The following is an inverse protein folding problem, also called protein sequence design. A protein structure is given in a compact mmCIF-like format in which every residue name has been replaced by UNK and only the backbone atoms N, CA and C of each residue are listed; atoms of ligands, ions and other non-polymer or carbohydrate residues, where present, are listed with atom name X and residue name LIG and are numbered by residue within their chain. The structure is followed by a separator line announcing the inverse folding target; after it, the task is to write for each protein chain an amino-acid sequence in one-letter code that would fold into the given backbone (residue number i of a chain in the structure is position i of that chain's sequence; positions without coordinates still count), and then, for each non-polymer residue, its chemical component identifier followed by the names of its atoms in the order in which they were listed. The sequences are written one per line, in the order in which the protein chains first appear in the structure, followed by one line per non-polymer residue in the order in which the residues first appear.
data_IF_762519391225
#
_entry.id   IF_762519391225
#
_cell.length_a   1.000
_cell.length_b   1.000
_cell.length_c   1.000
_cell.angle_alpha   90.00
_cell.angle_beta   90.00
_cell.angle_gamma   90.00
#
_symmetry.space_group_name_H-M   'P 1'
#
loop_
_entity.id
_entity.type
_entity.pdbx_description
1 polymer ?
#
# COMPACT_ATOMS: atom_id res chain seq x y z
N UNK A 1 -15.18 -26.42 -13.99
CA UNK A 1 -13.78 -25.11 -13.53
C UNK A 1 -13.76 -24.73 -15.30
N UNK A 2 -14.18 -23.05 -15.33
CA UNK A 2 -13.64 -22.55 -16.61
C UNK A 2 -12.26 -21.98 -16.20
N UNK A 3 -11.36 -22.87 -17.15
CA UNK A 3 -9.79 -22.52 -17.44
C UNK A 3 -9.48 -21.29 -17.61
N UNK A 4 -9.76 -19.93 -16.22
CA UNK A 4 -9.75 -18.50 -17.10
C UNK A 4 -8.08 -18.70 -16.98
N UNK A 5 -7.43 -18.36 -18.64
CA UNK A 5 -5.91 -17.84 -19.50
C UNK A 5 -5.69 -16.66 -19.09
N UNK A 6 -4.96 -16.42 -18.11
CA UNK A 6 -4.25 -15.21 -18.50
C UNK A 6 -2.55 -15.04 -17.96
N UNK A 7 -1.94 -14.50 -19.25
CA UNK A 7 -0.66 -13.91 -18.72
C UNK A 7 -0.42 -12.70 -18.07
N UNK A 8 0.18 -13.29 -16.68
CA UNK A 8 0.55 -11.46 -16.37
C UNK A 8 2.31 -11.57 -16.22
N UNK A 9 3.34 -10.57 -16.93
CA UNK A 9 4.55 -10.78 -16.40
C UNK A 9 4.93 -9.61 -16.53
N UNK A 10 6.19 -9.59 -15.76
CA UNK A 10 6.70 -8.64 -14.92
C UNK A 10 8.16 -8.41 -15.98
N UNK A 11 8.61 -7.30 -16.14
CA UNK A 11 9.82 -7.00 -16.94
C UNK A 11 10.57 -5.98 -16.44
N UNK A 12 11.65 -5.50 -16.32
CA UNK A 12 12.55 -4.47 -16.38
C UNK A 12 12.33 -3.34 -17.83
N UNK A 13 11.74 -2.31 -17.28
CA UNK A 13 11.15 -1.23 -18.80
C UNK A 13 12.84 -0.69 -18.83
N UNK A 14 13.18 -0.93 -20.25
CA UNK A 14 14.38 -0.23 -20.79
C UNK A 14 14.36 1.56 -20.23
N UNK A 15 13.43 2.12 -20.45
CA UNK A 15 13.17 3.65 -20.58
C UNK A 15 13.08 3.90 -18.78
N UNK A 16 12.49 3.49 -18.52
CA UNK A 16 12.10 4.06 -17.21
C UNK A 16 13.14 3.14 -15.71
N UNK A 17 14.03 2.22 -16.31
CA UNK A 17 15.20 1.75 -15.53
C UNK A 17 14.90 1.12 -14.32
N UNK A 18 13.08 0.23 -14.65
CA UNK A 18 12.49 -0.11 -13.15
C UNK A 18 11.53 -1.02 -13.44
N UNK A 19 10.92 -2.21 -12.77
CA UNK A 19 9.40 -2.65 -12.88
C UNK A 19 8.85 -2.35 -13.65
N UNK A 20 8.09 -3.02 -15.06
CA UNK A 20 6.79 -2.57 -15.53
C UNK A 20 6.30 -3.85 -15.57
N UNK A 21 4.96 -3.93 -16.30
CA UNK A 21 4.00 -5.16 -16.46
C UNK A 21 3.27 -5.16 -17.75
N UNK A 22 3.27 -6.53 -18.09
CA UNK A 22 2.26 -6.63 -18.87
C UNK A 22 0.92 -7.94 -18.37
N UNK A 23 -0.10 -7.63 -18.94
CA UNK A 23 -1.25 -8.77 -19.01
C UNK A 23 -1.51 -9.09 -20.39
N UNK A 24 -1.39 -10.45 -20.88
CA UNK A 24 -1.41 -11.15 -22.10
C UNK A 24 -1.05 -9.62 -23.15
N UNK A 25 0.14 -9.78 -23.07
CA UNK A 25 1.36 -8.86 -23.62
C UNK A 25 0.97 -7.76 -24.13
N UNK A 26 -0.17 -6.89 -23.06
CA UNK A 26 -0.53 -5.53 -23.34
C UNK A 26 0.24 -4.98 -22.49
N UNK A 27 0.81 -3.92 -22.72
CA UNK A 27 1.34 -2.90 -21.58
C UNK A 27 0.33 -2.55 -20.63
N UNK A 28 0.31 -2.18 -19.15
CA UNK A 28 -0.85 -2.26 -18.43
C UNK A 28 -0.05 -1.03 -17.18
N UNK A 29 -0.32 0.03 -16.95
CA UNK A 29 -0.19 1.01 -16.11
C UNK A 29 -1.02 0.31 -14.87
N UNK A 30 -0.56 -0.10 -13.71
CA UNK A 30 -1.59 -0.14 -12.85
C UNK A 30 -1.43 0.61 -11.63
N UNK A 31 -2.46 1.01 -11.52
CA UNK A 31 -3.05 1.85 -10.37
C UNK A 31 -3.78 1.16 -9.43
N UNK A 32 -3.24 1.25 -8.46
CA UNK A 32 -3.83 0.31 -7.14
C UNK A 32 -3.95 0.53 -5.82
N UNK A 33 -4.00 -0.03 -4.89
CA UNK A 33 -3.62 0.05 -3.17
C UNK A 33 -3.67 -1.10 -2.19
N UNK A 34 -2.93 -0.96 -1.46
CA UNK A 34 -2.63 -1.81 -0.24
C UNK A 34 -3.46 -2.33 0.37
N UNK A 35 -3.94 -3.22 0.24
CA UNK A 35 -5.36 -4.40 0.85
C UNK A 35 -4.47 -4.56 2.23
N UNK A 36 -5.13 -4.81 3.69
CA UNK A 36 -4.28 -4.56 5.09
C UNK A 36 -5.39 -5.95 5.84
N UNK A 37 -6.50 -6.43 5.23
CA UNK A 37 -7.72 -6.88 5.51
C UNK A 37 -9.01 -6.30 5.67
N UNK A 38 -9.96 -6.69 6.14
CA UNK A 38 -11.45 -6.50 6.19
C UNK A 38 -11.54 -6.29 7.68
N UNK A 39 -10.77 -6.96 8.57
CA UNK A 39 -11.27 -6.68 9.92
C UNK A 39 -10.28 -7.06 10.79
N UNK A 40 -9.56 -6.31 11.88
CA UNK A 40 -8.55 -6.43 12.65
C UNK A 40 -8.71 -8.03 13.28
N UNK A 41 -10.09 -8.48 13.68
CA UNK A 41 -10.25 -9.92 14.23
C UNK A 41 -10.04 -10.79 13.60
N UNK A 42 -10.27 -10.61 12.04
CA UNK A 42 -10.36 -11.54 11.20
C UNK A 42 -11.76 -12.07 11.06
N UNK A 43 -12.55 -11.72 11.27
CA UNK A 43 -13.83 -11.91 11.89
C UNK A 43 -14.94 -12.48 10.12
N UNK A 44 -14.72 -11.71 9.37
CA UNK A 44 -15.28 -11.59 8.38
C UNK A 44 -14.60 -12.23 6.84
N UNK A 45 -13.25 -12.72 7.47
CA UNK A 45 -12.59 -13.63 6.44
C UNK A 45 -12.95 -14.20 5.54
N UNK A 46 -13.98 -14.74 5.83
CA UNK A 46 -14.95 -15.66 4.98
C UNK A 46 -16.37 -14.97 4.50
N UNK A 47 -15.86 -13.68 4.69
CA UNK A 47 -17.56 -13.32 3.90
C UNK A 47 -17.11 -12.83 2.58
N UNK A 48 -17.52 -13.65 1.63
CA UNK A 48 -17.82 -13.21 0.11
C UNK A 48 -18.58 -11.81 -0.24
N UNK A 49 -19.96 -11.55 0.72
CA UNK A 49 -20.60 -10.18 -0.07
C UNK A 49 -19.95 -9.12 0.89
N UNK A 50 -19.22 -8.94 1.85
CA UNK A 50 -18.14 -8.19 2.43
C UNK A 50 -17.07 -8.01 1.71
N UNK A 51 -16.11 -8.90 1.09
CA UNK A 51 -15.56 -9.13 0.06
C UNK A 51 -15.42 -8.44 -1.29
N UNK A 52 -16.64 -8.52 -1.98
CA UNK A 52 -17.69 -8.15 -2.90
C UNK A 52 -17.98 -6.06 -2.96
N UNK A 53 -18.38 -6.36 -1.46
CA UNK A 53 -19.03 -4.75 -1.58
C UNK A 53 -17.48 -3.84 -1.72
N UNK A 54 -16.59 -4.38 -0.47
CA UNK A 54 -15.06 -3.31 -0.72
C UNK A 54 -14.11 -4.03 -2.10
N UNK A 55 -13.92 -5.01 -2.65
CA UNK A 55 -13.57 -5.13 -4.00
C UNK A 55 -14.39 -4.41 -4.77
N UNK A 56 -15.60 -4.02 -5.02
CA UNK A 56 -16.78 -3.27 -5.80
C UNK A 56 -15.72 -1.98 -5.82
N UNK A 57 -16.09 -1.10 -4.32
CA UNK A 57 -15.41 -0.03 -4.09
C UNK A 57 -14.02 0.54 -4.55
N UNK A 58 -13.08 -0.60 -4.76
CA UNK A 58 -11.74 -0.13 -5.56
C UNK A 58 -12.14 -0.37 -6.69
N UNK A 59 -13.01 -1.16 -7.51
CA UNK A 59 -13.37 -1.34 -8.73
C UNK A 59 -14.01 -0.02 -9.11
N UNK A 60 -14.90 0.60 -8.74
CA UNK A 60 -15.17 1.97 -8.76
C UNK A 60 -14.42 3.06 -8.40
N UNK A 61 -13.83 3.13 -8.10
CA UNK A 61 -12.27 3.79 -7.61
C UNK A 61 -11.71 3.97 -9.28
N UNK A 62 -11.45 3.20 -9.53
CA UNK A 62 -10.99 2.76 -11.12
C UNK A 62 -9.73 1.93 -10.95
N UNK A 63 -9.37 1.31 -9.60
CA UNK A 63 -8.44 0.47 -8.76
C UNK A 63 -8.42 -0.92 -10.09
N UNK A 64 -6.85 -1.09 -10.74
CA UNK A 64 -6.75 -2.69 -11.74
C UNK A 64 -6.25 -3.18 -10.52
N UNK A 65 -5.44 -2.76 -9.43
CA UNK A 65 -4.73 -4.10 -8.42
C UNK A 65 -4.65 -3.81 -6.86
N UNK A 66 -4.84 -4.64 -6.26
CA UNK A 66 -4.80 -4.86 -4.70
C UNK A 66 -3.70 -5.68 -4.14
N UNK A 67 -2.67 -4.69 -3.63
CA UNK A 67 -1.96 -5.62 -2.63
C UNK A 67 -2.00 -5.92 -1.63
N UNK A 68 -2.08 -7.36 -1.55
CA UNK A 68 -2.16 -7.99 -0.31
C UNK A 68 -1.39 -7.60 0.64
N UNK A 69 -1.24 -6.72 1.41
CA UNK A 69 0.52 -6.72 2.16
C UNK A 69 0.83 -7.53 3.48
N UNK A 70 2.07 -8.21 3.68
CA UNK A 70 2.70 -9.28 4.46
C UNK A 70 2.16 -8.97 5.93
N UNK A 71 2.22 -7.75 6.41
CA UNK A 71 2.01 -7.81 7.65
C UNK A 71 0.44 -8.40 8.03
N UNK A 72 -0.26 -8.34 7.17
CA UNK A 72 -1.90 -9.57 7.23
C UNK A 72 -1.56 -10.77 7.06
N UNK A 73 -2.81 -11.23 6.97
CA UNK A 73 -2.69 -12.79 6.20
C UNK A 73 -2.83 -12.99 4.64
N UNK A 74 -2.33 -14.11 4.06
CA UNK A 74 -2.82 -14.33 2.93
C UNK A 74 -4.53 -14.62 3.03
N UNK A 75 -5.29 -13.87 2.30
CA UNK A 75 -6.69 -13.77 2.47
C UNK A 75 -6.71 -15.16 2.06
N UNK A 76 -8.64 -15.15 2.38
CA UNK A 76 -9.13 -16.21 2.33
C UNK A 76 -9.44 -17.03 0.56
N UNK A 77 -10.13 -18.04 0.17
CA UNK A 77 -10.47 -18.13 -1.40
C UNK A 77 -11.39 -17.10 -1.90
N UNK A 78 -12.58 -16.58 -0.87
CA UNK A 78 -13.60 -15.72 -1.44
C UNK A 78 -13.00 -14.67 -1.84
N UNK A 79 -11.94 -14.27 -1.04
CA UNK A 79 -11.50 -12.53 -1.88
C UNK A 79 -10.59 -13.05 -3.32
N UNK A 80 -10.13 -13.90 -3.68
CA UNK A 80 -9.49 -14.15 -5.23
C UNK A 80 -10.80 -14.68 -5.73
N UNK A 81 -11.47 -15.14 -5.54
CA UNK A 81 -12.84 -15.78 -5.99
C UNK A 81 -13.31 -14.15 -6.26
N UNK A 82 -13.84 -13.26 -5.78
CA UNK A 82 -14.22 -12.30 -6.23
C UNK A 82 -13.54 -11.10 -7.10
N UNK A 83 -12.05 -11.43 -6.54
CA UNK A 83 -11.05 -10.60 -7.47
C UNK A 83 -10.75 -11.34 -9.05
N UNK A 84 -10.74 -12.59 -9.04
CA UNK A 84 -11.75 -13.18 -10.47
C UNK A 84 -12.55 -12.59 -11.10
N UNK A 85 -14.00 -12.59 -10.58
CA UNK A 85 -15.03 -12.33 -11.13
C UNK A 85 -15.00 -10.68 -10.94
N UNK A 86 -14.61 -9.61 -10.69
CA UNK A 86 -14.08 -8.12 -10.77
C UNK A 86 -13.34 -8.47 -11.48
N UNK A 87 -11.90 -8.68 -12.02
CA UNK A 87 -10.54 -8.53 -12.82
C UNK A 87 -9.85 -7.55 -12.10
N UNK A 88 -10.31 -7.60 -10.71
CA UNK A 88 -8.94 -6.87 -10.04
C UNK A 88 -7.70 -7.88 -10.21
N UNK A 89 -6.79 -7.44 -10.03
CA UNK A 89 -5.37 -8.10 -10.30
C UNK A 89 -4.97 -7.87 -8.53
N UNK A 90 -4.71 -8.85 -8.64
CA UNK A 90 -4.04 -9.22 -7.01
C UNK A 90 -2.04 -9.43 -6.60
N UNK A 91 -1.40 -8.39 -6.00
CA UNK A 91 -0.20 -8.97 -5.47
C UNK A 91 -0.13 -9.49 -4.17
N UNK A 92 0.59 -10.15 -4.10
CA UNK A 92 0.19 -11.27 -2.82
C UNK A 92 1.42 -10.94 -2.30
N UNK A 93 2.06 -10.36 -1.14
CA UNK A 93 3.21 -10.81 -0.26
C UNK A 93 3.16 -11.77 0.52
N UNK A 94 4.60 -12.23 0.94
CA UNK A 94 4.46 -13.36 2.28
C UNK A 94 4.63 -12.83 3.59
N UNK A 95 4.93 -13.11 4.47
CA UNK A 95 4.50 -12.80 5.45
C UNK A 95 6.10 -12.03 6.54
N UNK A 96 6.90 -11.89 5.88
CA UNK A 96 8.21 -11.53 5.86
C UNK A 96 8.05 -9.64 5.82
N UNK A 97 8.23 -8.76 6.86
CA UNK A 97 8.06 -7.42 6.72
C UNK A 97 9.45 -6.63 7.44
N UNK A 98 9.30 -5.40 7.14
CA UNK A 98 10.22 -4.68 8.18
C UNK A 98 9.99 -4.73 9.36
N UNK A 99 8.69 -4.74 9.87
CA UNK A 99 8.05 -4.44 11.16
C UNK A 99 8.78 -5.82 11.84
N UNK A 100 9.00 -6.91 11.35
CA UNK A 100 9.79 -8.19 12.20
C UNK A 100 10.63 -8.72 11.66
N UNK A 101 11.86 -8.51 10.82
CA UNK A 101 12.51 -8.90 10.27
C UNK A 101 14.17 -8.63 10.32
N UNK A 102 13.92 -8.12 11.43
CA UNK A 102 14.83 -7.12 12.28
C UNK A 102 15.83 -5.59 11.40
N UNK A 103 14.84 -5.30 10.62
CA UNK A 103 14.89 -3.83 9.62
C UNK A 103 14.89 -2.44 10.81
N UNK A 104 13.21 -2.68 11.00
CA UNK A 104 13.09 -1.89 12.40
C UNK A 104 12.36 -2.18 13.21
N UNK A 105 11.90 -4.13 13.38
CA UNK A 105 11.98 -4.55 14.69
C UNK A 105 11.53 -5.56 14.61
N UNK A 106 11.68 -6.58 15.11
CA UNK A 106 12.39 -8.21 15.61
C UNK A 106 13.91 -8.39 15.29
N UNK A 107 13.81 -9.78 14.98
CA UNK A 107 15.81 -10.31 14.60
C UNK A 107 15.56 -10.63 12.85
N UNK A 108 17.22 -10.34 12.95
CA UNK A 108 17.05 -10.67 11.22
C UNK A 108 17.15 -12.25 10.85
N UNK A 109 17.03 -13.15 12.07
CA UNK A 109 16.82 -14.01 12.18
C UNK A 109 15.66 -14.72 11.88
N UNK A 110 14.68 -13.77 12.16
CA UNK A 110 13.12 -14.44 11.66
C UNK A 110 12.38 -15.28 10.59
N UNK A 111 12.10 -16.31 10.71
CA UNK A 111 10.93 -16.94 11.68
C UNK A 111 11.93 -17.48 12.35
N UNK A 112 11.19 -18.13 13.33
CA UNK A 112 12.32 -19.04 14.32
C UNK A 112 12.07 -20.51 13.76
N UNK A 113 11.30 -20.46 13.05
CA UNK A 113 11.06 -22.42 12.55
C UNK A 113 10.85 -21.35 10.74
N UNK A 114 12.12 -21.97 10.28
CA UNK A 114 11.93 -21.88 8.81
C UNK A 114 11.72 -22.91 7.85
N UNK A 115 11.04 -24.63 8.25
CA UNK A 115 10.86 -25.22 7.78
C UNK A 115 8.92 -25.21 7.70
N UNK A 116 9.10 -24.82 8.96
CA UNK A 116 7.10 -24.11 9.05
C UNK A 116 6.98 -23.46 7.78
N UNK A 117 7.44 -22.24 8.08
CA UNK A 117 7.68 -20.64 7.10
C UNK A 117 7.30 -21.87 5.79
N UNK A 118 8.27 -22.37 5.74
CA UNK A 118 8.26 -22.47 3.86
C UNK A 118 7.08 -23.54 3.29
N UNK A 119 6.80 -24.39 4.76
CA UNK A 119 5.64 -25.32 4.37
C UNK A 119 4.25 -24.98 4.02
N UNK A 120 4.31 -23.34 5.09
CA UNK A 120 2.83 -22.64 4.91
C UNK A 120 3.04 -21.66 3.70
N UNK A 121 4.19 -21.13 3.43
CA UNK A 121 4.23 -20.59 1.78
C UNK A 121 3.84 -22.11 0.82
N UNK A 122 4.46 -22.81 0.88
CA UNK A 122 4.05 -23.57 -0.14
C UNK A 122 2.41 -24.32 0.01
N UNK A 123 2.09 -23.87 1.27
CA UNK A 123 0.22 -24.46 1.22
C UNK A 123 -0.22 -23.18 0.34
N UNK A 124 -0.14 -21.78 0.72
CA UNK A 124 -0.45 -20.71 0.34
C UNK A 124 -0.64 -20.95 -1.66
N UNK A 125 0.99 -21.37 -2.03
CA UNK A 125 1.17 -21.25 -3.47
C UNK A 125 0.16 -21.87 -4.24
N UNK A 126 -0.02 -22.97 -3.60
CA UNK A 126 -0.76 -24.67 -3.81
C UNK A 126 -2.48 -24.24 -4.12
N UNK A 127 -2.76 -23.22 -3.17
CA UNK A 127 -4.29 -22.82 -2.44
C UNK A 127 -4.57 -21.78 -3.89
N UNK A 128 -3.48 -21.03 -3.86
CA UNK A 128 -3.72 -19.50 -4.41
C UNK A 128 -3.21 -19.78 -6.31
N UNK A 129 -2.69 -20.11 -6.61
CA UNK A 129 -2.09 -20.20 -7.98
C UNK A 129 -3.22 -20.57 -9.06
N UNK A 130 -4.21 -21.19 -8.38
CA UNK A 130 -5.57 -21.24 -9.27
C UNK A 130 -6.23 -20.01 -9.82
N UNK A 131 -6.00 -18.64 -9.35
CA UNK A 131 -6.44 -17.28 -9.75
C UNK A 131 -5.82 -17.10 -10.59
N UNK A 132 -6.63 -16.37 -11.41
CA UNK A 132 -6.17 -15.75 -12.59
C UNK A 132 -5.85 -14.13 -12.32
N UNK A 133 -6.72 -13.93 -11.26
CA UNK A 133 -6.43 -12.50 -10.47
C UNK A 133 -5.01 -12.26 -9.98
N UNK A 134 -4.49 -13.05 -9.41
CA UNK A 134 -3.17 -13.25 -8.96
C UNK A 134 -2.06 -12.87 -10.17
N UNK A 135 -1.68 -11.53 -9.82
CA UNK A 135 -0.75 -11.25 -10.90
C UNK A 135 0.71 -11.44 -10.45
N UNK A 136 1.34 -11.42 -9.14
CA UNK A 136 2.57 -11.50 -8.86
C UNK A 136 2.86 -11.91 -7.32
N UNK A 137 3.60 -12.83 -6.55
CA UNK A 137 4.01 -12.95 -5.61
C UNK A 137 5.46 -12.44 -5.08
N UNK A 138 5.35 -11.76 -4.26
CA UNK A 138 6.32 -10.92 -3.43
C UNK A 138 6.89 -11.87 -2.01
N UNK A 139 7.74 -12.11 -2.15
CA UNK A 139 8.76 -12.71 -0.61
C UNK A 139 8.54 -11.85 0.05
N UNK A 140 8.43 -10.59 0.54
CA UNK A 140 8.04 -9.77 1.63
C UNK A 140 7.92 -8.14 1.34
N UNK A 141 7.32 -7.54 2.18
CA UNK A 141 7.63 -6.47 2.27
C UNK A 141 8.68 -5.56 2.65
N UNK A 142 9.20 -4.76 1.85
CA UNK A 142 9.93 -3.50 2.84
C UNK A 142 11.31 -4.29 3.31
N UNK A 143 12.12 -5.82 2.73
CA UNK A 143 12.97 -6.30 3.25
C UNK A 143 14.37 -5.79 2.64
N UNK A 144 15.11 -5.45 4.29
CA UNK A 144 16.80 -4.84 4.12
C UNK A 144 17.79 -5.24 5.14
N UNK A 145 18.37 -5.61 5.18
CA UNK A 145 19.41 -5.79 4.22
C UNK A 145 19.28 -7.82 3.54
N UNK A 146 19.30 -7.62 2.46
CA UNK A 146 18.49 -8.47 1.50
C UNK A 146 19.73 -9.69 2.09
N UNK A 147 20.97 -9.39 2.36
CA UNK A 147 21.42 -10.59 2.81
C UNK A 147 21.28 -11.51 4.01
N UNK A 148 20.04 -10.84 4.51
CA UNK A 148 19.83 -11.14 6.07
C UNK A 148 18.68 -11.72 5.98
N UNK A 149 17.76 -10.84 5.65
CA UNK A 149 16.68 -10.81 4.62
C UNK A 149 15.85 -11.09 3.48
N UNK A 150 14.94 -12.42 3.05
CA UNK A 150 15.08 -13.32 4.25
C UNK A 150 15.94 -14.58 4.10
N UNK A 151 16.33 -15.21 5.50
CA UNK A 151 17.56 -16.16 5.40
C UNK A 151 18.08 -17.20 3.99
N UNK A 152 19.36 -17.56 4.14
CA UNK A 152 19.35 -17.66 2.95
C UNK A 152 18.79 -19.36 2.52
N UNK A 153 18.32 -19.76 3.34
CA UNK A 153 17.41 -20.77 3.16
C UNK A 153 16.03 -20.76 3.04
N UNK A 154 15.63 -20.16 3.76
CA UNK A 154 14.11 -19.33 3.15
C UNK A 154 14.06 -18.89 1.70
N UNK A 155 14.98 -18.09 1.33
CA UNK A 155 14.64 -17.20 0.11
C UNK A 155 15.16 -18.55 -0.98
N UNK A 156 15.68 -19.49 -1.05
CA UNK A 156 16.17 -20.37 -1.94
C UNK A 156 15.01 -21.48 -1.83
N UNK A 157 14.42 -21.37 -0.84
CA UNK A 157 13.17 -22.35 -0.63
C UNK A 157 11.50 -21.58 -1.17
N UNK A 158 11.86 -20.67 -1.08
CA UNK A 158 10.48 -19.76 -1.62
C UNK A 158 10.91 -19.21 -3.12
N UNK A 159 12.05 -19.61 -3.58
CA UNK A 159 12.31 -19.21 -5.31
C UNK A 159 11.73 -20.24 -6.12
N UNK A 160 12.36 -21.55 -5.46
CA UNK A 160 11.72 -22.96 -6.23
C UNK A 160 10.55 -22.84 -5.99
N UNK A 161 9.42 -22.55 -4.83
CA UNK A 161 8.39 -23.00 -4.92
C UNK A 161 7.29 -22.09 -6.30
N UNK A 162 8.47 -21.69 -6.95
CA UNK A 162 7.93 -20.67 -8.38
C UNK A 162 8.63 -21.15 -9.47
N UNK A 163 9.24 -22.50 -9.71
CA UNK A 163 9.57 -22.89 -11.03
C UNK A 163 8.67 -23.36 -11.89
N UNK A 164 7.24 -24.05 -11.40
CA UNK A 164 6.15 -24.25 -12.19
C UNK A 164 5.78 -23.13 -11.99
N UNK A 165 5.84 -22.17 -11.77
CA UNK A 165 4.83 -21.03 -11.26
C UNK A 165 4.60 -20.01 -12.40
N UNK A 166 4.34 -19.63 -13.98
CA UNK A 166 4.90 -18.69 -14.66
C UNK A 166 4.63 -17.22 -14.65
N UNK A 167 3.87 -16.99 -13.34
CA UNK A 167 3.76 -15.80 -12.76
C UNK A 167 5.17 -14.97 -12.30
N UNK A 168 4.80 -13.51 -12.13
CA UNK A 168 6.01 -12.76 -11.84
C UNK A 168 6.38 -13.50 -10.43
N UNK A 169 7.53 -13.06 -9.77
CA UNK A 169 8.08 -13.17 -8.41
C UNK A 169 9.12 -11.82 -8.02
N UNK A 170 8.69 -11.56 -7.24
CA UNK A 170 9.75 -10.71 -6.21
C UNK A 170 10.13 -10.97 -4.94
N UNK A 171 11.58 -10.24 -4.41
CA UNK A 171 12.07 -10.82 -3.45
C UNK A 171 11.59 -9.87 -2.51
N UNK A 172 11.44 -8.56 -2.85
CA UNK A 172 10.88 -7.40 -1.52
C UNK A 172 10.01 -6.50 -2.61
N UNK A 173 9.06 -5.67 -1.95
CA UNK A 173 8.30 -4.80 -2.53
C UNK A 173 9.04 -3.59 -2.82
N UNK A 174 10.34 -3.53 -1.56
CA UNK A 174 11.16 -2.22 -2.10
C UNK A 174 12.70 -2.72 -1.94
N UNK A 175 13.65 -1.97 -1.86
CA UNK A 175 15.02 -2.63 -1.49
C UNK A 175 15.97 -0.93 -0.88
N UNK A 176 16.94 -1.00 -0.18
CA UNK A 176 17.02 0.05 0.02
C UNK A 176 18.12 0.35 -1.68
N UNK A 177 17.91 1.60 -1.82
CA UNK A 177 18.40 2.41 -3.09
C UNK A 177 19.82 2.41 -3.50
N UNK A 178 20.71 2.08 -2.78
CA UNK A 178 22.09 1.58 -2.77
C UNK A 178 22.33 -0.09 -3.40
N UNK A 179 21.42 -1.16 -2.85
CA UNK A 179 21.01 -2.64 -3.08
C UNK A 179 20.12 -2.72 -4.05
N UNK A 180 19.71 -1.92 -4.64
CA UNK A 180 18.06 -1.89 -5.95
C UNK A 180 18.72 -2.79 -6.99
N UNK A 181 17.67 -3.64 -7.24
CA UNK A 181 18.02 -4.40 -8.48
C UNK A 181 16.85 -4.84 -9.34
N UNK A 182 16.09 -4.56 -10.19
CA UNK A 182 14.47 -3.80 -11.08
C UNK A 182 13.68 -5.71 -11.19
N UNK A 183 15.04 -6.51 -11.38
CA UNK A 183 14.79 -8.05 -11.85
C UNK A 183 14.10 -8.41 -10.03
N UNK A 184 13.90 -8.32 -9.16
CA UNK A 184 14.03 -9.00 -7.90
C UNK A 184 13.22 -8.40 -6.90
N UNK A 185 13.07 -7.06 -7.44
CA UNK A 185 12.97 -5.89 -6.17
C UNK A 185 11.75 -4.66 -7.44
N UNK A 186 10.61 -4.85 -6.40
CA UNK A 186 9.63 -3.77 -7.55
C UNK A 186 10.18 -2.18 -7.05
N UNK A 187 10.71 -1.37 -6.00
CA UNK A 187 11.32 -0.07 -6.19
C UNK A 187 12.40 -0.04 -5.24
N UNK A 188 13.21 1.30 -5.47
CA UNK A 188 14.39 1.25 -4.65
C UNK A 188 13.81 1.93 -3.25
N UNK A 189 13.27 2.69 -2.85
CA UNK A 189 12.24 3.42 -2.22
C UNK A 189 10.67 3.34 -2.41
N UNK A 190 9.93 3.65 -1.28
CA UNK A 190 8.45 3.78 -1.59
C UNK A 190 8.45 5.30 -0.23
N UNK A 191 7.29 5.71 -0.50
CA UNK A 191 6.44 6.81 0.65
C UNK A 191 6.63 8.40 -0.14
N UNK A 192 6.64 8.95 0.63
CA UNK A 192 6.26 9.34 2.11
C UNK A 192 4.29 8.80 2.09
N UNK A 193 4.36 9.02 3.43
CA UNK A 193 3.20 8.46 4.38
C UNK A 193 2.48 9.53 4.57
N UNK A 194 2.63 10.97 4.35
CA UNK A 194 1.55 11.69 5.05
C UNK A 194 1.31 13.41 4.11
N UNK A 195 0.56 13.98 4.50
CA UNK A 195 0.54 14.99 3.87
C UNK A 195 1.24 15.90 2.78
N UNK A 196 1.36 16.11 1.85
CA UNK A 196 2.38 16.80 0.72
C UNK A 196 1.50 17.97 0.31
N UNK A 197 2.05 18.71 -0.26
CA UNK A 197 1.53 20.38 -1.11
C UNK A 197 1.28 19.45 -2.65
N UNK A 198 0.37 19.88 -3.04
CA UNK A 198 -0.58 19.19 -4.36
C UNK A 198 0.12 19.63 -5.33
N UNK A 199 1.22 20.43 -5.45
CA UNK A 199 1.82 20.89 -6.51
C UNK A 199 3.17 19.26 -6.76
N UNK A 200 3.56 19.23 -5.44
CA UNK A 200 4.53 17.68 -5.29
C UNK A 200 4.43 16.76 -6.21
N UNK A 201 2.75 16.46 -6.34
CA UNK A 201 2.42 15.38 -7.16
C UNK A 201 2.94 15.46 -8.72
N UNK A 202 2.94 16.71 -9.15
CA UNK A 202 3.12 17.06 -10.08
C UNK A 202 4.99 17.32 -10.93
N UNK A 203 6.16 16.30 -9.83
CA UNK A 203 7.16 16.38 -10.06
C UNK A 203 7.47 14.88 -9.29
N UNK A 204 9.05 14.58 -10.03
CA UNK A 204 9.16 13.51 -9.64
C UNK A 204 9.60 12.98 -8.46
N UNK A 205 8.90 11.71 -8.03
CA UNK A 205 9.42 11.17 -6.53
C UNK A 205 8.71 12.25 -5.51
N UNK A 206 7.45 12.52 -5.45
CA UNK A 206 6.68 13.25 -4.75
C UNK A 206 7.10 13.07 -3.50
N UNK A 207 7.69 14.40 -2.56
CA UNK A 207 7.64 14.34 -1.20
C UNK A 207 9.08 13.62 -0.97
N UNK A 208 9.57 12.69 -1.86
CA UNK A 208 10.53 11.93 -1.44
C UNK A 208 11.79 12.43 -1.36
N UNK A 209 12.73 11.62 0.24
CA UNK A 209 14.00 12.05 0.48
C UNK A 209 14.75 10.96 0.92
N UNK A 210 16.53 11.09 0.25
CA UNK A 210 17.18 10.35 0.92
C UNK A 210 17.56 10.15 2.41
N UNK A 211 18.72 9.25 2.99
CA UNK A 211 18.37 9.51 4.40
C UNK A 211 19.16 10.77 5.01
N UNK A 212 19.77 11.20 4.02
CA UNK A 212 20.68 12.98 4.28
C UNK A 212 19.24 13.93 4.39
N UNK A 213 18.00 14.03 3.96
CA UNK A 213 16.88 14.96 4.05
C UNK A 213 17.17 15.41 2.69
N UNK A 214 17.67 14.98 1.28
CA UNK A 214 18.00 15.73 0.15
C UNK A 214 17.02 15.14 -0.33
N UNK A 215 15.94 16.11 -1.46
CA UNK A 215 15.13 15.41 -2.71
C UNK A 215 15.91 14.39 -3.45
N UNK A 216 15.24 13.03 -3.35
CA UNK A 216 15.69 12.10 -4.55
C UNK A 216 14.48 11.98 -5.61
N UNK A 217 15.02 13.39 -6.46
CA UNK A 217 14.19 13.49 -7.99
C UNK A 217 15.08 12.79 -8.74
N UNK A 218 16.44 12.37 -8.55
CA UNK A 218 17.18 11.83 -9.27
C UNK A 218 16.93 10.21 -9.40
N UNK A 219 15.91 9.62 -8.56
CA UNK A 219 16.20 8.32 -8.19
C UNK A 219 15.26 7.61 -9.57
N UNK A 220 15.96 6.55 -10.07
CA UNK A 220 14.69 6.18 -11.06
C UNK A 220 13.99 4.95 -9.99
N UNK A 221 12.22 5.05 -9.62
CA UNK A 221 10.99 4.78 -9.49
C UNK A 221 10.34 4.51 -10.36
N UNK A 222 10.22 3.66 -11.34
CA UNK A 222 9.40 3.15 -12.01
C UNK A 222 8.14 2.82 -11.48
N UNK A 223 8.27 1.77 -10.58
CA UNK A 223 6.80 1.28 -10.01
C UNK A 223 7.00 1.73 -8.14
N UNK A 224 5.88 2.31 -8.07
CA UNK A 224 5.49 3.04 -6.58
C UNK A 224 4.70 2.45 -5.59
N UNK A 225 5.56 1.15 -5.01
CA UNK A 225 4.67 -0.17 -4.11
C UNK A 225 3.61 0.52 -3.16
N UNK A 226 4.72 1.33 -2.92
CA UNK A 226 3.31 2.22 -1.47
C UNK A 226 3.38 3.72 -1.74
N UNK A 227 2.49 4.60 -1.74
CA UNK A 227 2.89 6.22 -1.21
C UNK A 227 1.47 6.53 -1.07
N UNK A 228 1.46 7.12 0.55
CA UNK A 228 0.11 7.47 1.50
C UNK A 228 -0.10 8.61 1.65
N UNK A 229 -1.21 9.25 2.59
CA UNK A 229 -1.48 10.22 3.22
C UNK A 229 -2.57 10.28 4.39
N UNK A 230 -2.76 11.06 4.85
CA UNK A 230 -3.78 11.17 6.20
C UNK A 230 -5.43 11.04 5.26
N UNK A 231 -6.07 10.17 6.50
CA UNK A 231 -7.75 10.21 6.22
C UNK A 231 -8.29 10.32 7.28
N UNK A 232 -9.63 10.71 7.23
CA UNK A 232 -10.76 10.77 8.12
C UNK A 232 -11.99 10.52 7.44
N UNK A 233 -12.70 9.56 8.32
CA UNK A 233 -13.96 8.91 7.86
C UNK A 233 -14.87 10.32 7.88
N UNK A 234 -16.65 9.85 7.27
CA UNK A 234 -17.34 11.31 7.58
C UNK A 234 -18.23 11.23 8.92
N UNK A 235 -18.43 12.13 9.46
CA UNK A 235 -19.11 12.50 10.16
C UNK A 235 -19.84 11.27 11.02
N UNK A 236 -20.88 10.68 10.48
CA UNK A 236 -21.39 9.76 11.10
C UNK A 236 -20.46 8.66 11.50
N UNK A 237 -19.35 8.46 10.70
CA UNK A 237 -18.65 7.22 11.14
C UNK A 237 -17.77 8.04 12.72
N UNK A 238 -17.10 9.10 12.59
CA UNK A 238 -16.72 9.52 13.95
C UNK A 238 -17.67 9.08 15.10
N UNK A 239 -18.89 9.34 14.89
CA UNK A 239 -20.00 9.76 15.85
C UNK A 239 -19.41 8.01 16.71
N UNK A 240 -19.61 6.61 15.86
CA UNK A 240 -19.84 5.90 16.07
C UNK A 240 -18.50 4.63 17.38
N UNK A 241 -17.36 5.98 16.89
CA UNK A 241 -16.37 5.33 17.89
C UNK A 241 -15.79 5.87 18.59
N UNK A 242 -16.22 7.70 18.32
CA UNK A 242 -15.52 8.85 19.56
C UNK A 242 -16.79 8.78 20.50
N UNK A 243 -16.43 9.00 21.67
CA UNK A 243 -17.34 9.47 22.80
C UNK A 243 -17.67 10.95 22.63
N UNK A 244 -18.70 11.50 23.01
CA UNK A 244 -19.00 13.03 22.58
C UNK A 244 -18.37 13.61 23.10
N UNK A 245 -17.09 13.85 24.32
CA UNK A 245 -16.72 15.06 24.35
C UNK A 245 -14.93 14.49 23.95
N UNK A 246 -14.64 13.39 23.18
CA UNK A 246 -13.59 13.06 22.69
C UNK A 246 -14.33 13.81 21.47
N UNK A 247 -15.23 13.73 20.68
CA UNK A 247 -15.58 13.99 18.90
C UNK A 247 -15.55 15.70 19.26
N UNK A 248 -15.74 16.33 20.04
CA UNK A 248 -15.92 17.83 20.39
C UNK A 248 -14.39 18.60 20.19
N UNK A 249 -13.35 17.92 20.99
CA UNK A 249 -12.34 18.05 20.81
C UNK A 249 -11.14 17.87 20.02
N UNK A 250 -12.05 18.50 18.86
CA UNK A 250 -11.27 18.39 17.20
C UNK A 250 -9.97 19.08 17.46
N UNK A 251 -8.77 18.12 16.38
CA UNK A 251 -7.77 18.91 16.06
C UNK A 251 -7.53 20.27 15.86
N UNK A 252 -6.83 20.69 16.06
CA UNK A 252 -5.97 22.21 16.29
C UNK A 252 -5.24 22.33 14.93
N UNK A 253 -4.98 23.79 14.37
CA UNK A 253 -4.02 23.79 13.31
C UNK A 253 -2.92 23.20 13.11
N UNK A 254 -2.39 23.45 14.44
CA UNK A 254 -1.09 22.78 15.00
C UNK A 254 -1.02 21.29 15.01
N UNK A 255 -1.90 20.04 15.07
CA UNK A 255 -2.43 19.16 15.19
C UNK A 255 -1.88 18.69 17.10
N UNK A 256 -2.68 19.49 17.44
CA UNK A 256 -2.96 19.09 19.12
C UNK A 256 -4.02 18.43 19.00
N UNK A 257 -3.96 16.93 19.37
CA UNK A 257 -5.08 16.35 19.71
C UNK A 257 -5.67 15.93 20.94
N UNK A 258 -7.04 15.25 20.94
CA UNK A 258 -7.70 14.69 22.09
C UNK A 258 -7.08 13.34 22.41
N UNK A 259 -6.72 12.35 22.96
CA UNK A 259 -6.27 10.92 23.11
C UNK A 259 -7.07 9.77 22.80
N UNK A 260 -7.96 10.31 21.90
CA UNK A 260 -9.22 9.07 21.81
C UNK A 260 -8.42 9.35 20.12
N UNK A 261 -8.25 10.71 19.74
CA UNK A 261 -8.28 10.55 17.88
C UNK A 261 -6.68 10.43 17.78
N UNK A 262 -6.02 10.10 18.89
CA UNK A 262 -4.73 9.57 18.78
C UNK A 262 -4.34 8.04 18.95
N UNK A 263 -5.79 7.81 19.93
CA UNK A 263 -5.61 6.02 19.86
C UNK A 263 -5.99 5.39 18.55
N UNK A 264 -7.10 5.95 17.84
CA UNK A 264 -7.76 5.55 16.30
C UNK A 264 -6.80 6.48 15.44
N UNK A 265 -5.35 6.45 15.35
CA UNK A 265 -4.18 6.71 14.67
C UNK A 265 -4.70 8.49 13.96
N UNK A 266 -5.01 8.92 14.41
CA UNK A 266 -4.99 10.50 13.64
C UNK A 266 -3.91 10.52 13.26
N UNK A 267 -3.39 11.23 11.60
CA UNK A 267 -2.71 11.73 11.11
C UNK A 267 -2.70 13.07 10.76
N UNK A 268 -2.25 14.30 10.90
CA UNK A 268 -2.24 15.60 10.61
C UNK A 268 -2.13 15.83 9.21
N UNK A 269 -2.77 17.39 8.96
CA UNK A 269 -3.33 17.79 7.39
C UNK A 269 -2.23 19.16 6.98
N UNK A 270 -1.25 18.80 7.44
CA UNK A 270 0.05 19.56 7.60
C UNK A 270 0.98 18.70 6.10
N UNK A 271 1.04 19.70 5.27
CA UNK A 271 1.99 18.83 4.23
C UNK A 271 3.79 18.93 4.81
N UNK A 272 4.33 17.89 4.70
CA UNK A 272 5.76 18.02 4.46
C UNK A 272 6.45 18.93 4.20
N UNK A 273 7.38 19.26 5.21
CA UNK A 273 8.39 20.11 5.31
C UNK A 273 7.74 22.06 5.28
N UNK A 274 6.36 21.85 5.35
CA UNK A 274 5.46 23.03 5.99
C UNK A 274 5.47 23.39 7.97
N UNK A 275 5.51 24.63 8.32
CA UNK A 275 5.41 24.92 9.71
C UNK A 275 3.76 24.47 9.86
N UNK A 276 3.76 24.23 11.18
CA UNK A 276 2.08 23.35 11.56
C UNK A 276 1.61 24.64 11.67
N UNK A 277 0.93 25.61 10.97
CA UNK A 277 -0.11 26.93 11.35
C UNK A 277 -1.34 26.05 10.46
N UNK A 278 -2.38 27.12 10.62
CA UNK A 278 -3.38 27.47 10.39
C UNK A 278 -3.64 27.51 8.37
N UNK A 279 -2.17 28.29 7.86
CA UNK A 279 -2.11 28.22 6.73
C UNK A 279 -1.48 26.97 5.64
N UNK A 280 -0.62 26.41 6.37
CA UNK A 280 -0.28 25.03 5.99
C UNK A 280 -1.00 23.91 6.28
N UNK A 281 -1.60 23.84 7.44
CA UNK A 281 -2.86 22.82 7.17
C UNK A 281 -3.96 22.59 6.21
N UNK A 282 -3.80 21.89 5.70
CA UNK A 282 -5.08 21.91 4.55
C UNK A 282 -6.66 22.11 4.76
N UNK A 283 -6.59 21.59 5.93
CA UNK A 283 -8.15 21.38 6.53
C UNK A 283 -8.48 22.85 7.13
N UNK A 284 -7.63 23.21 8.14
CA UNK A 284 -7.56 24.56 8.33
C UNK A 284 -7.49 25.70 7.31
N UNK A 285 -6.60 25.90 5.90
CA UNK A 285 -6.34 26.75 5.03
C UNK A 285 -8.31 26.96 4.43
N UNK A 286 -8.76 25.63 4.46
CA UNK A 286 -10.44 25.64 3.87
C UNK A 286 -11.26 26.68 4.48
N UNK A 287 -10.62 27.22 6.06
CA UNK A 287 -11.61 27.86 6.87
C UNK A 287 -11.32 26.95 8.26
N UNK A 288 -11.28 27.53 9.04
CA UNK A 288 -11.23 27.12 10.60
C UNK A 288 -12.23 26.06 10.78
N UNK A 289 -12.27 24.92 11.56
CA UNK A 289 -13.79 24.18 11.64
C UNK A 289 -14.16 24.55 13.01
N UNK A 290 -15.66 25.22 13.02
CA UNK A 290 -16.58 25.31 14.31
C UNK A 290 -16.28 23.65 14.83
N UNK A 291 -16.36 23.08 15.09
CA UNK A 291 -17.39 21.63 14.65
C UNK A 291 -16.46 20.30 14.19
N UNK A 292 -16.82 19.05 14.79
CA UNK A 292 -16.65 17.65 14.47
C UNK A 292 -17.30 17.58 12.76
N UNK A 293 -18.19 17.73 12.72
CA UNK A 293 -19.28 17.99 11.13
C UNK A 293 -18.44 18.86 10.60
N UNK A 294 -17.90 19.89 10.32
CA UNK A 294 -17.20 20.76 9.48
C UNK A 294 -15.59 20.33 9.55
N UNK A 295 -15.12 19.88 10.44
CA UNK A 295 -13.86 19.14 10.46
C UNK A 295 -13.86 18.54 9.79
N UNK A 296 -14.80 17.34 9.63
CA UNK A 296 -14.82 15.92 8.67
C UNK A 296 -15.12 16.59 7.50
N UNK A 297 -15.80 17.48 6.89
CA UNK A 297 -16.23 17.69 5.44
C UNK A 297 -14.98 18.51 5.19
N UNK A 298 -14.45 19.33 5.58
CA UNK A 298 -13.12 19.62 5.29
C UNK A 298 -11.74 18.74 5.09
N UNK A 299 -11.80 18.05 6.37
CA UNK A 299 -10.76 16.66 5.97
C UNK A 299 -11.13 16.06 4.72
N UNK A 300 -12.20 15.24 4.42
CA UNK A 300 -12.89 15.28 3.33
C UNK A 300 -12.42 15.57 2.25
N UNK A 301 -12.59 17.08 2.05
CA UNK A 301 -12.15 18.02 0.89
C UNK A 301 -10.60 18.12 0.53
N UNK A 302 -10.04 18.43 2.00
CA UNK A 302 -8.60 18.19 1.86
C UNK A 302 -8.13 16.35 1.26
N UNK A 303 -8.86 15.51 1.85
CA UNK A 303 -8.49 14.22 1.20
C UNK A 303 -8.55 14.10 -0.57
N UNK A 304 -9.60 14.63 -0.95
CA UNK A 304 -9.94 14.25 -2.13
C UNK A 304 -9.11 15.21 -2.84
N UNK A 305 -8.43 16.28 -2.59
CA UNK A 305 -7.52 17.05 -3.29
C UNK A 305 -6.77 16.19 -3.21
N UNK A 306 -5.86 15.69 -2.16
CA UNK A 306 -4.88 15.16 -2.10
C UNK A 306 -4.74 13.59 -2.81
N UNK A 307 -5.28 12.62 -2.99
CA UNK A 307 -5.51 11.69 -3.90
C UNK A 307 -5.92 11.87 -4.76
N UNK A 308 -6.62 12.95 -5.89
CA UNK A 308 -6.80 13.91 -6.62
C UNK A 308 -5.56 13.98 -7.26
N UNK A 309 -4.65 14.89 -6.41
CA UNK A 309 -3.65 14.88 -7.38
C UNK A 309 -2.56 14.03 -7.36
N UNK A 310 -2.14 12.74 -6.19
CA UNK A 310 -1.58 11.83 -6.49
C UNK A 310 -1.70 10.73 -7.81
N UNK A 311 -3.02 10.74 -7.85
CA UNK A 311 -3.26 9.84 -9.00
C UNK A 311 -3.77 10.66 -10.64
N UNK A 312 -3.84 12.14 -10.58
CA UNK A 312 -3.22 12.48 -11.25
C UNK A 312 -1.68 13.00 -11.84
N UNK A 313 -1.04 13.15 -10.96
CA UNK A 313 0.55 13.43 -10.99
C UNK A 313 1.11 12.44 -11.65
N UNK A 314 0.96 10.89 -10.92
CA UNK A 314 1.25 9.87 -11.77
C UNK A 314 0.62 9.36 -12.75
N UNK A 315 -0.36 9.47 -13.39
CA UNK A 315 -1.02 9.31 -14.30
C UNK A 315 -0.23 10.54 -15.48
N UNK A 316 -0.05 11.56 -15.61
CA UNK A 316 0.39 12.61 -16.16
C UNK A 316 2.06 12.01 -16.45
N UNK A 317 2.90 11.78 -15.72
CA UNK A 317 3.80 11.19 -16.07
C UNK A 317 4.47 9.76 -16.11
N UNK A 318 3.14 8.63 -16.72
CA UNK A 318 2.71 7.24 -17.10
C UNK A 318 3.50 7.39 -18.34
N UNK A 319 4.87 6.08 -18.42
CA UNK A 319 5.53 5.79 -19.31
C UNK A 319 6.51 6.77 -19.36
N UNK A 320 6.62 7.45 -18.54
CA UNK A 320 8.00 8.46 -18.69
C UNK A 320 8.64 8.17 -17.18
N UNK A 321 8.17 8.73 -16.10
CA UNK A 321 8.96 8.02 -14.85
C UNK A 321 8.07 6.64 -14.33
N UNK A 322 6.28 6.82 -14.41
CA UNK A 322 6.01 5.42 -14.23
C UNK A 322 5.74 4.53 -14.40
N UNK A 323 5.31 3.16 -13.92
CA UNK A 323 4.76 2.10 -14.57
C UNK A 323 3.61 1.63 -14.00
N UNK A 324 3.23 2.20 -12.82
CA UNK A 324 2.35 1.85 -11.97
C UNK A 324 2.56 2.81 -10.38
N UNK A 325 1.41 2.85 -9.63
CA UNK A 325 1.27 3.56 -8.52
C UNK A 325 0.27 2.85 -7.65
N UNK A 326 0.48 2.38 -6.07
CA UNK A 326 -0.12 1.52 -5.14
C UNK A 326 -0.34 2.61 -4.13
N UNK A 327 -1.60 2.93 -3.98
CA UNK A 327 -2.29 4.10 -2.92
C UNK A 327 -1.77 3.21 -0.88
N UNK A 328 -0.99 3.96 -0.16
CA UNK A 328 -1.04 3.00 0.95
C UNK A 328 -1.91 3.71 1.83
N UNK A 329 -2.87 3.62 2.19
CA UNK A 329 -3.70 2.15 2.35
C UNK A 329 -5.32 2.77 1.72
N UNK A 330 -6.08 1.55 1.38
CA UNK A 330 -7.39 1.89 0.67
C UNK A 330 -7.91 1.17 1.43
N UNK A 331 -8.08 0.90 2.47
CA UNK A 331 -9.30 0.38 3.40
C UNK A 331 -8.17 0.60 5.16
N UNK A 332 -9.19 -0.01 5.79
CA UNK A 332 -8.30 0.05 7.35
C UNK A 332 -9.64 -1.09 7.90
N UNK A 333 -8.58 -2.57 8.80
CA UNK A 333 -9.40 -3.44 9.41
C UNK A 333 -9.94 -2.85 10.67
N UNK A 334 -10.30 -1.10 10.74
CA UNK A 334 -10.93 -1.27 12.52
C UNK A 334 -10.96 0.39 12.22
N UNK A 335 -11.88 0.93 12.52
CA UNK A 335 -12.10 2.67 12.68
C UNK A 335 -10.87 2.99 12.62
N UNK A 336 -10.55 4.24 11.58
CA UNK A 336 -9.32 4.49 11.60
C UNK A 336 -9.45 6.32 11.04
N UNK A 337 -8.36 6.71 11.69
CA UNK A 337 -7.55 8.53 11.45
C UNK A 337 -6.50 8.33 10.74
N UNK A 338 -6.04 7.05 10.50
CA UNK A 338 -5.10 6.83 9.23
C UNK A 338 -5.19 6.43 8.60
N UNK A 339 -4.49 7.42 6.81
CA UNK A 339 -4.33 6.72 5.84
C UNK A 339 -3.12 5.33 5.33
N UNK A 340 -1.98 5.78 6.58
CA UNK A 340 -0.90 4.72 6.76
C UNK A 340 -1.00 3.74 8.30
#
# INVERSE_FOLDING_TARGET
LGSCFREVAKYVDPSLEGPAFTVNGQRVFLRGGNWIGTDQFLRYATDAQRYRDEIGMHVAMGLDMLRVWGGGIAERDAFYEVCDDLGMLVWQDFWMTGDNNGRWAGEYSWPADHELYVDAATDVVHRLRKHASLAIWVAGNELDPTSESPPADIREAIQCLFDDDDRPFALSSMANYTHFNATIHMAPKDGPYRMLALEEFFTRNPGLTFWNRTRARQLKIAFQPEIGSASCPVFTSLQRFLAPDSLAAIPDARDVIHPAWSWHKYEGYTAIGMPPNKTANLVYGLGAPSNASEFALRAQVAQFMQYRALFEGFSQFMWEYYSGVLMWKTQSPWPSLRGF
#
